data_IF_951473255279
#
_entry.id   IF_951473255279
#
_cell.length_a   1.000
_cell.length_b   1.000
_cell.length_c   1.000
_cell.angle_alpha   90.00
_cell.angle_beta   90.00
_cell.angle_gamma   90.00
#
_symmetry.space_group_name_H-M   'P 1'
#
loop_
_entity.id
_entity.type
_entity.pdbx_description
1 polymer ?
#
# COMPACT_ATOMS: atom_id res chain seq x y z
N UNK A 1 -7.47 -24.24 3.67
CA UNK A 1 -7.62 -23.50 3.35
C UNK A 1 -6.55 -22.24 3.54
N UNK A 2 -5.99 -21.57 2.63
CA UNK A 2 -4.91 -20.82 2.37
C UNK A 2 -5.52 -19.43 2.49
N UNK A 3 -4.81 -18.69 3.40
CA UNK A 3 -4.93 -17.07 3.60
C UNK A 3 -4.38 -16.45 2.08
N UNK A 4 -5.25 -16.01 1.81
CA UNK A 4 -4.82 -15.35 0.07
C UNK A 4 -4.33 -13.65 0.98
N UNK A 5 -2.87 -13.04 0.19
CA UNK A 5 -3.08 -11.90 0.55
C UNK A 5 -3.81 -11.39 -1.05
N UNK A 6 -4.12 -10.14 -0.56
CA UNK A 6 -4.60 -8.88 -1.13
C UNK A 6 -3.59 -8.10 -1.27
N UNK A 7 -3.37 -7.93 -2.80
CA UNK A 7 -2.56 -6.63 -3.69
C UNK A 7 -3.09 -6.04 -4.19
N UNK A 8 -2.94 -4.66 -3.94
CA UNK A 8 -3.84 -3.80 -4.39
C UNK A 8 -2.27 -3.10 -4.94
N UNK A 9 -2.36 -2.74 -6.39
CA UNK A 9 -1.14 -2.86 -7.67
C UNK A 9 -1.86 -2.29 -9.11
N UNK A 10 -1.61 -0.91 -9.24
CA UNK A 10 -0.96 0.47 -8.38
C UNK A 10 -2.01 0.64 -7.07
N UNK A 11 -1.73 1.06 -6.27
CA UNK A 11 -2.66 1.79 -5.25
C UNK A 11 -2.37 2.97 -5.61
N UNK A 12 -3.18 4.04 -6.42
CA UNK A 12 -3.53 5.24 -6.82
C UNK A 12 -3.40 6.10 -5.84
N UNK A 13 -3.10 7.37 -5.72
CA UNK A 13 -4.09 8.45 -4.74
C UNK A 13 -5.38 8.19 -3.99
N UNK A 14 -5.84 8.62 -5.04
CA UNK A 14 -7.51 8.17 -4.85
C UNK A 14 -7.95 7.15 -3.64
N UNK A 15 -6.95 5.60 -4.49
CA UNK A 15 -7.48 4.97 -3.42
C UNK A 15 -6.65 4.69 -2.26
N UNK A 16 -5.57 4.86 -1.88
CA UNK A 16 -5.01 5.31 -0.70
C UNK A 16 -5.81 5.64 0.29
N UNK A 17 -6.48 7.17 -0.34
CA UNK A 17 -7.31 7.81 0.93
C UNK A 17 -8.57 7.38 0.79
N UNK A 18 -9.19 6.46 0.18
CA UNK A 18 -10.28 5.89 0.44
C UNK A 18 -10.12 4.64 1.13
N UNK A 19 -9.05 4.31 1.26
CA UNK A 19 -8.26 2.99 2.58
C UNK A 19 -8.00 3.80 3.89
N UNK A 20 -7.67 5.01 3.55
CA UNK A 20 -7.37 5.49 4.93
C UNK A 20 -8.22 6.19 5.61
N UNK A 21 -9.74 6.49 4.80
CA UNK A 21 -9.70 7.58 5.16
C UNK A 21 -11.78 6.21 5.66
N UNK A 22 -11.76 4.98 5.43
CA UNK A 22 -12.42 3.82 5.55
C UNK A 22 -13.41 4.16 4.08
N UNK A 23 -13.41 4.88 3.49
CA UNK A 23 -14.33 5.10 2.06
C UNK A 23 -14.61 3.45 1.47
N UNK A 24 -15.75 2.91 1.66
CA UNK A 24 -15.45 1.28 0.96
C UNK A 24 -17.01 1.73 -0.44
N UNK A 25 -16.42 2.57 -1.43
CA UNK A 25 -17.47 2.84 -2.19
C UNK A 25 -16.63 2.52 -4.23
N UNK A 26 -16.12 1.53 -3.80
CA UNK A 26 -15.42 0.81 -4.94
C UNK A 26 -14.97 -0.68 -4.33
N UNK A 27 -14.82 -1.29 -5.36
CA UNK A 27 -14.23 -2.94 -5.06
C UNK A 27 -13.49 -3.16 -4.72
N UNK A 28 -12.25 -1.85 -4.85
CA UNK A 28 -10.99 -2.26 -4.23
C UNK A 28 -10.89 -2.40 -2.85
N UNK A 29 -11.55 -0.88 -2.55
CA UNK A 29 -12.08 -0.26 -1.41
C UNK A 29 -12.77 -1.60 0.01
N UNK A 30 -13.63 -2.03 -0.93
CA UNK A 30 -14.04 -2.96 -0.43
C UNK A 30 -13.78 -4.02 0.28
N UNK A 31 -12.58 -5.01 -0.60
CA UNK A 31 -11.87 -5.89 -0.33
C UNK A 31 -10.93 -5.73 0.63
N UNK A 32 -10.42 -4.53 0.06
CA UNK A 32 -9.30 -4.24 1.78
C UNK A 32 -9.85 -4.47 3.15
N UNK A 33 -11.15 -3.63 3.32
CA UNK A 33 -11.84 -3.90 4.44
C UNK A 33 -12.76 -5.27 4.95
N UNK A 34 -12.59 -5.79 4.27
CA UNK A 34 -13.15 -7.47 3.72
C UNK A 34 -11.71 -8.17 4.91
N UNK A 35 -10.62 -7.64 4.15
CA UNK A 35 -9.17 -8.48 4.42
C UNK A 35 -9.01 -8.00 5.90
N UNK A 36 -9.07 -6.58 5.92
CA UNK A 36 -8.93 -6.01 7.25
C UNK A 36 -9.41 -6.93 8.45
N UNK A 37 -10.92 -7.11 7.91
CA UNK A 37 -11.82 -7.59 9.13
C UNK A 37 -11.62 -8.68 9.39
N UNK A 38 -10.89 -9.72 8.75
CA UNK A 38 -10.96 -10.77 8.77
C UNK A 38 -9.30 -11.05 9.13
N UNK A 39 -8.38 -9.91 10.09
CA UNK A 39 -7.22 -9.71 10.06
C UNK A 39 -6.19 -10.64 9.02
N UNK A 40 -6.43 -10.37 7.63
CA UNK A 40 -5.90 -10.57 6.18
C UNK A 40 -4.86 -10.05 5.97
N UNK A 41 -3.91 -10.02 5.56
CA UNK A 41 -2.72 -9.26 5.38
C UNK A 41 -3.27 -8.29 3.88
N UNK A 42 -3.08 -7.38 3.80
CA UNK A 42 -3.10 -6.33 2.85
C UNK A 42 -1.82 -5.56 2.39
N UNK A 43 -1.34 -5.77 1.10
CA UNK A 43 -0.03 -5.42 0.44
C UNK A 43 -0.78 -4.60 -0.85
N UNK A 44 0.10 -2.96 -0.40
CA UNK A 44 -0.03 -2.08 -1.25
C UNK A 44 0.88 -1.51 -1.80
N UNK A 45 0.94 -1.05 -3.37
CA UNK A 45 2.16 -0.86 -4.49
C UNK A 45 1.47 0.26 -4.45
N UNK A 46 2.00 1.38 -3.92
CA UNK A 46 1.77 2.87 -4.33
C UNK A 46 2.59 3.37 -5.36
N UNK A 47 1.57 4.44 -5.65
CA UNK A 47 1.60 5.04 -7.22
C UNK A 47 1.11 6.01 -7.23
N UNK A 48 1.71 7.17 -6.82
CA UNK A 48 0.41 8.51 -6.64
C UNK A 48 1.63 9.56 -6.47
N UNK A 49 1.56 11.03 -7.45
CA UNK A 49 2.03 11.90 -7.49
C UNK A 49 1.82 12.92 -6.11
N UNK A 50 0.99 12.67 -4.99
CA UNK A 50 1.10 13.80 -4.21
C UNK A 50 1.41 12.73 -3.01
N UNK A 51 1.72 11.79 -3.15
CA UNK A 51 2.30 10.62 -1.84
C UNK A 51 2.57 11.64 -0.55
N UNK A 52 3.92 12.05 -1.19
CA UNK A 52 4.65 13.02 0.19
C UNK A 52 3.93 14.50 0.24
N UNK A 53 2.73 14.45 -0.42
CA UNK A 53 2.15 16.20 -0.20
C UNK A 53 0.59 15.64 0.26
N UNK A 54 -0.43 15.78 -0.12
CA UNK A 54 -1.66 15.90 -0.08
C UNK A 54 -2.13 14.25 0.65
N UNK A 55 -1.55 13.62 0.02
CA UNK A 55 -1.97 12.22 0.37
C UNK A 55 -0.71 11.39 1.90
N UNK A 56 0.04 12.27 1.79
CA UNK A 56 1.29 12.31 2.96
C UNK A 56 0.38 11.55 4.36
N UNK A 57 -0.33 12.03 5.05
CA UNK A 57 -1.28 11.77 5.90
C UNK A 57 -2.07 10.60 5.97
N UNK A 58 -2.25 10.09 4.35
CA UNK A 58 -3.10 9.14 4.27
C UNK A 58 -2.32 7.67 4.50
N UNK A 59 -1.08 8.00 3.49
CA UNK A 59 0.04 6.99 3.83
C UNK A 59 0.43 6.68 5.08
N UNK A 60 0.78 7.73 5.82
CA UNK A 60 1.03 7.46 7.20
C UNK A 60 -0.02 7.19 8.16
N UNK A 61 -1.53 7.21 7.93
CA UNK A 61 -2.71 6.07 8.49
C UNK A 61 -2.12 4.65 8.41
N UNK A 62 -1.75 4.43 6.94
CA UNK A 62 -2.30 3.10 6.75
C UNK A 62 -0.55 2.82 7.28
N UNK A 63 0.38 3.10 7.25
CA UNK A 63 1.59 2.59 7.42
C UNK A 63 1.81 2.16 9.29
N UNK A 64 0.56 2.98 9.79
CA UNK A 64 0.33 2.61 11.57
C UNK A 64 -0.82 1.57 11.26
N UNK A 65 -1.43 1.23 10.33
CA UNK A 65 -2.70 0.25 10.51
C UNK A 65 -1.71 -1.67 10.26
N UNK A 66 -2.98 -2.03 11.26
CA UNK A 66 -2.68 -3.68 11.23
C UNK A 66 -2.86 -4.06 9.70
N UNK A 67 -1.87 -5.12 9.75
CA UNK A 67 -2.24 -6.12 8.14
C UNK A 67 -1.88 -4.82 7.09
N UNK A 68 -1.68 -4.12 6.83
CA UNK A 68 -1.70 -3.59 5.54
C UNK A 68 0.00 -3.72 6.00
N UNK A 69 0.60 -3.88 4.77
CA UNK A 69 2.26 -4.12 3.94
C UNK A 69 2.30 -3.09 3.23
N UNK A 70 3.45 -2.49 2.57
CA UNK A 70 4.14 -1.71 1.44
C UNK A 70 4.95 -2.51 0.53
N UNK A 71 4.40 -2.33 -0.36
CA UNK A 71 5.43 -2.94 -1.67
C UNK A 71 6.86 -1.85 -1.54
N UNK A 72 8.48 -2.08 -1.48
CA UNK A 72 8.91 -1.18 -1.23
C UNK A 72 9.07 -0.22 -2.30
N UNK A 73 9.47 1.91 -2.11
CA UNK A 73 8.70 2.33 -3.18
C UNK A 73 10.20 3.65 -2.85
N UNK A 74 9.76 4.24 -3.52
CA UNK A 74 11.19 5.76 -3.44
C UNK A 74 10.12 6.36 -4.65
N UNK A 75 11.01 7.39 -4.61
CA UNK A 75 10.53 8.89 -5.37
C UNK A 75 11.57 8.31 -6.96
N UNK A 76 10.19 8.48 -7.99
CA UNK A 76 10.39 7.81 -9.08
C UNK A 76 11.69 9.30 -10.35
N UNK A 77 11.19 10.81 -9.75
CA UNK A 77 11.88 11.31 -10.03
C UNK A 77 11.94 12.73 -9.39
N UNK A 78 12.98 12.92 -8.51
CA UNK A 78 13.07 13.99 -7.07
C UNK A 78 12.91 15.34 -7.49
N UNK A 79 13.44 15.26 -9.20
CA UNK A 79 13.62 16.65 -9.27
C UNK A 79 12.48 17.26 -9.81
N UNK A 80 12.00 16.36 -10.88
CA UNK A 80 10.71 16.81 -11.61
C UNK A 80 9.59 16.88 -10.85
N UNK A 81 9.41 15.44 -10.09
CA UNK A 81 8.31 15.32 -9.28
C UNK A 81 8.48 15.02 -7.95
N UNK A 82 8.73 15.96 -6.84
CA UNK A 82 9.66 15.88 -5.90
C UNK A 82 8.27 15.25 -4.73
N UNK A 83 7.04 15.32 -5.00
CA UNK A 83 6.30 14.68 -3.76
C UNK A 83 5.37 13.60 -4.61
N UNK A 84 5.86 12.54 -5.96
CA UNK A 84 5.74 11.43 -6.50
C UNK A 84 6.38 10.70 -5.85
N UNK A 85 5.47 8.92 -5.32
CA UNK A 85 6.23 7.69 -4.98
C UNK A 85 5.42 6.59 -5.75
N UNK A 86 6.46 6.20 -6.10
CA UNK A 86 6.69 4.59 -6.79
C UNK A 86 6.66 3.29 -6.57
N UNK A 87 6.34 2.31 -6.57
CA UNK A 87 6.50 1.51 -5.79
C UNK A 87 7.46 0.26 -6.69
N UNK A 88 8.12 -0.48 -6.32
CA UNK A 88 9.34 -1.46 -6.99
C UNK A 88 8.59 -2.20 -7.37
N UNK A 89 7.89 -2.79 -8.58
CA UNK A 89 6.81 -4.02 -8.73
C UNK A 89 7.54 -5.03 -8.80
N UNK A 90 8.97 -4.75 -9.34
CA UNK A 90 9.60 -6.06 -9.26
C UNK A 90 9.84 -6.81 -7.72
N UNK A 91 9.78 -6.18 -6.71
CA UNK A 91 9.73 -6.63 -5.30
C UNK A 91 8.07 -7.16 -4.83
N UNK A 92 6.95 -7.34 -5.09
CA UNK A 92 5.85 -7.66 -5.09
C UNK A 92 6.19 -9.04 -4.44
N UNK A 93 6.67 -10.24 -5.23
CA UNK A 93 7.00 -11.15 -4.87
C UNK A 93 7.14 -11.56 -3.38
N UNK A 94 8.44 -10.97 -3.09
CA UNK A 94 9.14 -11.08 -2.12
C UNK A 94 8.35 -10.09 -0.92
N UNK A 95 7.96 -9.13 -1.24
CA UNK A 95 6.62 -8.03 -0.33
C UNK A 95 5.68 -9.29 0.11
N UNK A 96 4.84 -10.21 -1.14
CA UNK A 96 4.04 -11.01 -0.58
C UNK A 96 3.92 -12.21 0.65
N UNK A 97 5.30 -12.77 0.18
CA UNK A 97 5.86 -13.52 1.03
C UNK A 97 6.26 -12.99 2.41
N UNK A 98 6.70 -11.59 3.07
CA UNK A 98 6.66 -11.18 3.67
C UNK A 98 5.34 -11.20 4.65
N UNK A 99 4.30 -10.45 3.84
CA UNK A 99 3.63 -10.20 4.10
C UNK A 99 2.85 -11.19 4.47
N UNK A 100 2.50 -12.89 4.34
CA UNK A 100 2.29 -13.77 4.78
C UNK A 100 2.87 -14.16 5.77
N UNK A 101 3.89 -13.74 6.43
CA UNK A 101 4.58 -13.86 7.78
C UNK A 101 4.20 -13.17 8.65
N UNK A 102 3.59 -11.84 8.09
CA UNK A 102 3.04 -10.93 9.05
C UNK A 102 4.40 -9.89 9.45
N UNK A 103 5.05 -9.30 8.04
CA UNK A 103 6.50 -8.89 8.39
C UNK A 103 6.50 -7.98 7.40
N UNK A 104 6.90 -6.80 7.36
CA UNK A 104 6.75 -5.54 6.57
C UNK A 104 8.39 -5.86 6.02
N UNK A 105 8.36 -6.36 4.51
CA UNK A 105 9.56 -6.48 4.01
C UNK A 105 10.73 -5.12 4.13
N UNK A 106 12.08 -5.20 3.99
CA UNK A 106 13.01 -4.25 4.22
C UNK A 106 13.59 -4.68 3.18
N UNK A 107 14.86 -3.40 3.01
CA UNK A 107 14.34 -2.12 3.34
C UNK A 107 13.16 -1.37 2.32
N UNK A 108 12.19 -0.71 3.19
CA UNK A 108 10.93 -0.38 2.38
C UNK A 108 11.63 1.09 1.62
N UNK A 109 12.31 2.00 2.02
CA UNK A 109 12.90 3.33 0.92
C UNK A 109 13.69 2.53 0.19
N UNK A 110 13.75 2.79 -1.16
CA UNK A 110 14.71 2.21 -2.43
C UNK A 110 14.73 3.05 -3.41
#
# INVERSE_FOLDING_TARGET
MCCSDLVVAPCTGNTLAKIANGVSDSAVSLAVKAHLRNERPVLIAVSSNDALSGNAKNLGVLMNTRHIYFVPFGQDDALKKPTSLVAKVEMIPAAVEAALKGKQIQPLLV
#
